data_IF_933549838748
#
_entry.id   IF_933549838748
#
_cell.length_a   1.000
_cell.length_b   1.000
_cell.length_c   1.000
_cell.angle_alpha   90.00
_cell.angle_beta   90.00
_cell.angle_gamma   90.00
#
_symmetry.space_group_name_H-M   'P 1'
#
loop_
_entity.id
_entity.type
_entity.pdbx_description
1 polymer ?
#
# COMPACT_ATOMS: atom_id res chain seq x y z
N UNK A 1 -101.98 15.92 10.06
CA UNK A 1 -100.75 16.46 10.00
C UNK A 1 -99.53 16.09 9.62
N UNK A 2 -98.96 14.32 9.01
CA UNK A 2 -97.76 15.60 8.14
C UNK A 2 -96.57 15.25 7.97
N UNK A 3 -95.86 14.51 8.46
CA UNK A 3 -94.29 14.23 7.59
C UNK A 3 -92.91 14.56 9.00
N UNK A 4 -91.95 13.89 8.75
CA UNK A 4 -91.01 13.03 8.10
C UNK A 4 -89.52 12.62 8.65
N UNK A 5 -89.71 11.48 9.11
CA UNK A 5 -88.28 10.61 8.27
C UNK A 5 -86.53 10.94 8.51
N UNK A 6 -86.15 9.55 8.59
CA UNK A 6 -84.98 9.08 9.04
C UNK A 6 -84.02 8.67 9.34
N UNK A 7 -83.31 7.47 9.32
CA UNK A 7 -82.52 6.55 10.04
C UNK A 7 -81.05 7.11 9.96
N UNK A 8 -80.39 6.44 11.00
CA UNK A 8 -79.39 6.04 11.33
C UNK A 8 -78.57 5.04 12.54
N UNK A 9 -78.07 3.70 12.18
CA UNK A 9 -77.24 3.42 12.90
C UNK A 9 -75.88 3.73 13.38
N UNK A 10 -75.69 3.78 14.60
CA UNK A 10 -74.10 3.40 15.00
C UNK A 10 -73.82 2.02 16.23
N UNK A 11 -73.56 0.79 16.29
CA UNK A 11 -73.43 0.06 17.08
C UNK A 11 -72.08 0.69 17.83
N UNK A 12 -71.44 0.08 18.61
CA UNK A 12 -70.22 0.05 19.39
C UNK A 12 -69.78 -1.04 20.35
N UNK A 13 -69.02 -1.98 19.61
CA UNK A 13 -68.12 -3.16 20.44
C UNK A 13 -66.87 -2.83 21.20
N UNK A 14 -67.14 -3.33 22.54
CA UNK A 14 -65.96 -3.62 23.07
C UNK A 14 -64.82 -4.67 22.65
N UNK A 15 -63.83 -4.69 23.33
CA UNK A 15 -62.64 -6.18 23.22
C UNK A 15 -62.41 -5.95 21.94
N UNK A 16 -60.56 -6.11 22.53
CA UNK A 16 -59.53 -6.11 21.50
C UNK A 16 -58.60 -5.44 21.84
N UNK A 17 -57.70 -4.76 22.93
CA UNK A 17 -56.37 -4.41 23.21
C UNK A 17 -55.36 -5.16 23.38
N UNK A 18 -55.69 -6.73 24.32
CA UNK A 18 -53.91 -6.97 24.76
C UNK A 18 -53.60 -8.18 23.89
N UNK A 19 -54.17 -8.36 22.67
CA UNK A 19 -53.87 -9.32 21.99
C UNK A 19 -52.56 -8.95 21.22
N UNK A 20 -52.50 -7.69 20.89
CA UNK A 20 -51.38 -7.13 19.79
C UNK A 20 -49.81 -6.55 20.71
N UNK A 21 -50.28 -6.63 22.00
CA UNK A 21 -48.48 -5.78 22.77
C UNK A 21 -47.82 -7.38 22.57
N UNK A 22 -48.62 -8.46 23.22
CA UNK A 22 -47.69 -9.33 23.33
C UNK A 22 -46.86 -10.05 21.75
N UNK A 23 -47.85 -9.50 20.59
CA UNK A 23 -47.04 -10.04 19.44
C UNK A 23 -45.63 -9.14 18.58
N UNK A 24 -45.94 -7.41 19.05
CA UNK A 24 -44.86 -6.78 19.19
C UNK A 24 -43.31 -7.35 19.62
N UNK A 25 -43.41 -7.30 20.72
CA UNK A 25 -42.49 -8.27 21.92
C UNK A 25 -41.91 -9.42 21.11
N UNK A 26 -41.99 -10.67 20.54
CA UNK A 26 -42.07 -11.58 19.80
C UNK A 26 -41.36 -11.13 18.62
N UNK A 27 -41.45 -10.01 17.77
CA UNK A 27 -41.08 -9.37 16.72
C UNK A 27 -39.37 -9.01 17.20
N UNK A 28 -39.10 -8.31 18.00
CA UNK A 28 -37.74 -7.65 18.66
C UNK A 28 -36.79 -8.42 18.93
N UNK A 29 -36.88 -9.85 19.50
CA UNK A 29 -36.12 -10.83 20.01
C UNK A 29 -35.74 -11.53 18.95
N UNK A 30 -36.45 -11.61 17.01
CA UNK A 30 -36.61 -12.01 16.55
C UNK A 30 -35.40 -11.61 14.98
N UNK A 31 -35.07 -10.12 15.49
CA UNK A 31 -34.27 -9.22 15.08
C UNK A 31 -32.82 -9.76 15.11
N UNK A 32 -32.04 -10.51 14.73
CA UNK A 32 -31.02 -10.95 13.90
C UNK A 32 -29.78 -10.72 14.69
N UNK A 33 -29.81 -11.18 15.96
CA UNK A 33 -28.26 -11.26 16.13
C UNK A 33 -27.19 -11.91 14.96
N UNK A 34 -26.49 -11.39 14.00
CA UNK A 34 -26.23 -11.33 12.83
C UNK A 34 -24.91 -11.42 13.14
N UNK A 35 -23.78 -12.34 13.48
CA UNK A 35 -22.22 -12.16 14.34
C UNK A 35 -22.10 -11.35 13.26
N UNK A 36 -21.55 -9.72 13.68
CA UNK A 36 -20.85 -9.41 13.23
C UNK A 36 -19.43 -10.40 12.66
N UNK A 37 -19.37 -11.01 11.07
CA UNK A 37 -18.05 -10.91 10.52
C UNK A 37 -17.16 -9.98 10.60
N UNK A 38 -16.24 -10.16 11.43
CA UNK A 38 -15.09 -9.29 11.49
C UNK A 38 -14.75 -10.18 10.17
N UNK A 39 -14.61 -8.75 8.71
CA UNK A 39 -14.38 -9.13 8.01
C UNK A 39 -12.46 -8.50 8.08
N UNK A 40 -12.03 -9.71 8.90
CA UNK A 40 -10.09 -9.48 8.79
C UNK A 40 -10.27 -10.63 6.99
N UNK A 41 -10.47 -9.87 6.15
CA UNK A 41 -10.04 -10.08 4.77
C UNK A 41 -8.50 -10.21 4.78
N UNK A 42 -8.77 -11.94 4.90
CA UNK A 42 -7.58 -12.22 4.72
C UNK A 42 -7.13 -11.57 2.69
N UNK A 43 -6.72 -10.43 2.75
CA UNK A 43 -6.07 -10.00 1.37
C UNK A 43 -5.00 -10.91 1.30
N UNK A 44 -4.71 -11.57 0.57
CA UNK A 44 -3.51 -12.04 0.15
C UNK A 44 -2.18 -10.65 0.28
N UNK A 45 -1.64 -10.83 0.59
CA UNK A 45 -0.80 -9.44 0.76
C UNK A 45 -0.03 -9.56 -0.80
N UNK A 46 0.12 -7.84 -0.79
CA UNK A 46 -0.47 -7.45 -2.63
C UNK A 46 1.25 -8.15 -2.96
N UNK A 47 0.88 -8.71 -4.10
CA UNK A 47 2.40 -9.80 -4.71
C UNK A 47 2.61 -8.94 -6.01
N UNK A 48 3.73 -8.44 -5.48
CA UNK A 48 4.66 -7.70 -6.79
C UNK A 48 5.78 -8.68 -7.80
N UNK A 49 5.32 -9.47 -8.94
CA UNK A 49 6.36 -10.05 -9.65
C UNK A 49 7.74 -9.37 -9.93
N UNK A 50 8.53 -9.80 -9.73
CA UNK A 50 10.28 -9.64 -9.92
C UNK A 50 10.67 -11.05 -11.26
N UNK A 51 11.42 -10.25 -11.81
CA UNK A 51 12.50 -11.02 -12.73
C UNK A 51 14.09 -10.93 -12.08
N UNK A 52 14.62 -12.10 -12.20
CA UNK A 52 16.25 -11.97 -11.16
C UNK A 52 16.63 -11.16 -12.75
N UNK A 53 17.67 -11.02 -12.77
CA UNK A 53 19.21 -10.06 -13.50
C UNK A 53 20.36 -10.60 -12.58
N UNK A 54 21.22 -11.55 -13.23
CA UNK A 54 22.27 -12.27 -12.37
C UNK A 54 21.84 -12.68 -11.25
N UNK A 55 20.44 -13.22 -10.75
CA UNK A 55 19.82 -14.09 -9.65
C UNK A 55 19.40 -13.03 -8.47
N UNK A 56 19.82 -11.62 -9.14
CA UNK A 56 19.68 -10.69 -8.06
C UNK A 56 17.93 -9.83 -8.54
N UNK A 57 16.71 -10.13 -7.32
CA UNK A 57 15.89 -9.79 -8.16
C UNK A 57 15.54 -8.12 -8.35
N UNK A 58 14.75 -7.94 -9.35
CA UNK A 58 14.55 -6.63 -9.83
C UNK A 58 12.76 -6.47 -10.07
N UNK A 59 12.16 -4.88 -9.12
CA UNK A 59 11.01 -5.16 -9.24
C UNK A 59 10.70 -4.10 -10.36
N UNK A 60 9.80 -3.80 -11.08
CA UNK A 60 8.70 -2.79 -11.23
C UNK A 60 8.09 -1.85 -10.28
N UNK A 61 8.16 -0.65 -10.47
CA UNK A 61 7.95 0.40 -9.15
C UNK A 61 7.38 1.49 -10.52
N UNK A 62 7.22 2.38 -9.50
CA UNK A 62 6.74 4.26 -10.18
C UNK A 62 7.24 4.71 -8.64
N UNK A 63 8.64 6.10 -9.23
CA UNK A 63 8.99 7.00 -8.68
C UNK A 63 8.63 8.37 -8.82
N UNK A 64 7.95 8.87 -8.58
CA UNK A 64 7.38 10.17 -8.29
C UNK A 64 6.75 9.78 -9.26
N UNK A 65 5.78 8.90 -10.07
CA UNK A 65 5.03 8.65 -11.26
C UNK A 65 5.43 8.06 -12.50
N UNK A 66 6.93 8.34 -12.12
CA UNK A 66 7.17 7.76 -13.35
C UNK A 66 7.55 6.16 -13.27
N UNK A 67 7.83 5.57 -14.42
CA UNK A 67 8.10 4.20 -14.49
C UNK A 67 9.59 4.31 -14.24
N UNK A 68 9.82 2.73 -12.94
CA UNK A 68 11.02 2.78 -12.24
C UNK A 68 11.61 1.35 -12.15
N UNK A 69 12.75 0.84 -11.96
CA UNK A 69 12.66 -0.47 -11.83
C UNK A 69 13.72 -0.48 -10.86
N UNK A 70 13.70 -1.29 -9.37
CA UNK A 70 14.02 -1.42 -8.27
C UNK A 70 15.12 -2.49 -8.34
N UNK A 71 16.27 -2.59 -7.78
CA UNK A 71 17.40 -3.81 -7.48
C UNK A 71 16.78 -3.91 -5.78
N UNK A 72 16.13 -5.25 -5.47
CA UNK A 72 16.20 -6.21 -4.34
C UNK A 72 17.36 -6.36 -3.55
N UNK A 73 18.02 -5.64 -2.85
CA UNK A 73 19.38 -5.81 -2.19
C UNK A 73 19.30 -5.80 -0.62
N UNK A 74 19.37 -7.26 0.04
CA UNK A 74 19.18 -7.73 1.63
C UNK A 74 20.48 -7.16 2.07
N UNK A 75 21.94 -7.35 1.27
CA UNK A 75 23.09 -6.59 1.89
C UNK A 75 22.88 -5.34 1.61
N UNK A 76 22.21 -4.34 1.02
CA UNK A 76 22.65 -3.28 1.62
C UNK A 76 21.62 -2.58 2.58
N UNK A 77 22.29 -1.67 3.90
CA UNK A 77 21.71 -1.74 5.06
C UNK A 77 20.33 -0.62 4.83
N UNK A 78 20.45 0.66 3.84
CA UNK A 78 19.95 1.60 3.48
C UNK A 78 19.73 1.51 1.62
N UNK A 79 18.18 2.17 1.52
CA UNK A 79 17.59 2.50 0.36
C UNK A 79 18.26 3.82 -0.49
N UNK A 80 18.62 2.97 -1.58
CA UNK A 80 19.55 4.25 -2.29
C UNK A 80 18.45 4.90 -4.26
N UNK A 81 18.25 5.76 -4.39
CA UNK A 81 18.20 6.57 -5.49
C UNK A 81 19.32 6.67 -6.17
N UNK A 82 18.79 6.22 -7.62
CA UNK A 82 20.33 6.22 -8.87
C UNK A 82 19.89 8.06 -9.24
N UNK A 83 21.19 8.92 -8.35
CA UNK A 83 21.26 10.46 -8.32
C UNK A 83 21.63 10.92 -10.14
N UNK A 84 22.21 9.41 -10.89
CA UNK A 84 22.41 10.21 -12.54
C UNK A 84 20.89 10.08 -12.81
N UNK A 85 19.73 9.99 -12.14
CA UNK A 85 18.13 9.61 -13.11
C UNK A 85 17.63 11.10 -12.24
N UNK A 86 18.40 11.74 -11.45
CA UNK A 86 17.37 12.43 -10.48
C UNK A 86 16.77 13.65 -11.17
N UNK A 87 16.64 14.12 -12.39
CA UNK A 87 16.10 14.95 -13.55
C UNK A 87 14.84 13.89 -13.88
N UNK A 88 15.46 12.96 -14.54
CA UNK A 88 14.26 11.68 -15.11
C UNK A 88 13.32 11.59 -13.59
N UNK A 89 13.83 11.33 -12.73
CA UNK A 89 12.79 10.69 -11.57
C UNK A 89 11.94 11.85 -11.08
N UNK A 90 12.48 13.26 -11.10
CA UNK A 90 12.17 14.43 -10.25
C UNK A 90 12.44 14.43 -8.50
N UNK A 91 13.97 14.53 -8.41
CA UNK A 91 14.23 14.87 -7.10
C UNK A 91 15.49 15.36 -7.26
N UNK A 92 15.67 15.85 -5.97
CA UNK A 92 16.97 16.89 -5.59
C UNK A 92 18.36 16.11 -4.73
N UNK A 93 19.17 16.25 -4.62
CA UNK A 93 20.20 15.89 -4.25
C UNK A 93 20.81 16.89 -3.31
N UNK A 94 21.31 16.37 -2.03
CA UNK A 94 22.02 17.47 -1.19
C UNK A 94 23.03 16.65 -0.38
N UNK A 95 24.01 17.15 -0.50
CA UNK A 95 25.26 16.31 0.65
C UNK A 95 25.08 16.69 1.99
N UNK A 96 25.46 16.06 2.52
CA UNK A 96 25.02 16.08 4.32
C UNK A 96 25.99 16.53 4.84
N UNK A 97 26.33 17.84 5.07
CA UNK A 97 27.47 18.50 5.81
C UNK A 97 27.08 18.39 6.95
N UNK A 98 26.12 18.35 7.44
CA UNK A 98 25.78 19.12 9.75
C UNK A 98 24.93 17.86 10.01
N UNK A 99 25.07 16.90 9.58
CA UNK A 99 24.24 15.38 10.15
C UNK A 99 24.16 14.33 9.90
N UNK A 100 24.69 13.19 10.43
CA UNK A 100 24.90 11.89 10.13
C UNK A 100 25.21 11.53 8.60
N UNK A 101 26.40 11.47 8.33
CA UNK A 101 27.16 10.99 7.36
C UNK A 101 26.89 9.71 6.90
N UNK A 102 25.85 8.98 6.25
CA UNK A 102 25.73 7.55 6.20
C UNK A 102 26.74 7.13 5.22
N UNK A 103 27.72 6.86 5.67
CA UNK A 103 28.66 6.01 5.15
C UNK A 103 27.86 4.70 4.04
N UNK A 104 28.28 4.51 3.36
CA UNK A 104 28.21 3.38 2.08
C UNK A 104 29.25 2.68 1.63
N UNK A 105 29.45 1.78 2.50
CA UNK A 105 30.60 0.56 1.78
C UNK A 105 30.07 -0.05 0.84
N UNK A 106 30.49 0.47 -0.72
CA UNK A 106 30.80 -0.50 -1.65
C UNK A 106 31.99 -1.30 -1.85
N UNK A 107 31.73 -2.05 -3.13
CA UNK A 107 32.78 -2.30 -3.76
C UNK A 107 34.00 -2.05 -4.01
N UNK A 108 33.84 -0.38 -4.06
CA UNK A 108 35.25 1.06 -4.22
C UNK A 108 35.15 1.28 -3.23
N UNK A 109 34.95 1.16 -2.09
CA UNK A 109 35.58 1.47 -0.59
C UNK A 109 34.16 2.18 -0.53
N UNK A 110 34.29 2.97 1.24
CA UNK A 110 33.68 3.75 1.56
C UNK A 110 33.35 4.87 0.87
N UNK A 111 32.41 5.40 1.07
CA UNK A 111 31.77 6.71 0.98
C UNK A 111 30.27 7.40 1.56
N UNK A 112 30.22 8.69 1.30
CA UNK A 112 28.88 9.38 1.65
C UNK A 112 27.90 9.54 0.74
N UNK A 113 26.80 8.79 1.49
CA UNK A 113 25.72 9.46 0.42
C UNK A 113 24.53 10.16 0.84
N UNK A 114 23.92 10.79 -0.44
CA UNK A 114 23.54 12.22 -0.47
C UNK A 114 22.13 11.61 -0.07
N UNK A 115 21.62 13.11 0.78
CA UNK A 115 19.91 13.01 1.17
C UNK A 115 19.33 13.11 -0.44
N UNK A 116 18.19 12.61 -0.31
CA UNK A 116 17.23 12.83 -1.25
C UNK A 116 16.53 13.76 -1.26
N UNK A 117 15.56 14.96 -1.61
CA UNK A 117 14.57 15.25 -1.46
C UNK A 117 13.08 14.46 -1.00
N UNK A 118 11.86 14.43 -0.70
CA UNK A 118 10.98 13.54 -0.48
C UNK A 118 10.43 13.33 -1.56
N UNK A 119 10.32 12.02 -1.82
CA UNK A 119 9.64 11.39 -3.14
C UNK A 119 8.42 10.09 -2.56
N UNK A 120 7.78 9.83 -3.65
CA UNK A 120 7.00 9.26 -3.61
C UNK A 120 7.47 7.69 -4.12
N UNK A 121 7.27 6.51 -3.90
CA UNK A 121 7.85 5.29 -4.70
C UNK A 121 6.82 4.08 -4.18
N UNK A 122 6.07 4.03 -5.50
CA UNK A 122 4.67 2.83 -5.37
C UNK A 122 5.00 1.54 -6.16
N UNK A 123 5.10 0.47 -5.31
CA UNK A 123 5.47 -0.70 -5.81
C UNK A 123 3.94 -2.07 -5.58
N UNK A 124 3.44 -2.26 -6.69
CA UNK A 124 2.16 -3.10 -6.12
C UNK A 124 1.38 -1.94 -5.91
N UNK A 125 0.51 -2.45 -4.86
CA UNK A 125 -0.31 -1.73 -4.07
C UNK A 125 0.30 -0.81 -2.61
N UNK A 126 1.79 -1.14 -2.33
CA UNK A 126 2.42 -0.20 -1.82
C UNK A 126 2.39 1.08 -1.76
N UNK A 127 2.22 2.35 -1.30
CA UNK A 127 2.92 3.73 -1.27
C UNK A 127 3.64 4.21 -0.13
N UNK A 128 4.40 3.83 -0.91
CA UNK A 128 6.19 4.67 0.28
C UNK A 128 6.10 6.32 -0.24
N UNK A 129 5.78 6.96 1.15
CA UNK A 129 6.02 9.09 0.78
C UNK A 129 6.97 9.07 2.26
N UNK A 130 7.06 8.41 3.12
CA UNK A 130 7.76 9.14 4.32
C UNK A 130 8.98 8.40 4.67
N UNK A 131 9.39 8.11 3.64
CA UNK A 131 10.81 7.41 3.73
C UNK A 131 12.31 7.97 3.34
N UNK A 132 13.15 8.23 4.12
CA UNK A 132 14.36 9.31 3.89
C UNK A 132 15.41 8.77 2.90
N UNK A 133 14.70 8.82 1.75
CA UNK A 133 15.78 8.34 0.84
C UNK A 133 17.43 8.32 0.74
N UNK A 134 18.52 7.77 1.05
CA UNK A 134 20.03 8.45 0.16
C UNK A 134 19.99 7.97 -1.17
N UNK A 135 21.06 8.85 -1.64
CA UNK A 135 21.22 8.78 -3.00
C UNK A 135 22.58 8.54 -3.76
N UNK A 136 23.29 7.81 -4.69
CA UNK A 136 24.50 7.63 -4.94
C UNK A 136 24.74 7.67 -6.73
N UNK A 137 25.21 7.95 -7.35
CA UNK A 137 25.37 8.18 -8.61
C UNK A 137 25.66 6.48 -8.98
N UNK A 138 24.81 5.88 -9.87
CA UNK A 138 24.84 4.56 -10.80
C UNK A 138 24.56 4.29 -12.40
N UNK A 139 25.33 5.70 -12.74
CA UNK A 139 25.18 5.64 -14.21
C UNK A 139 26.00 4.23 -14.80
N UNK A 140 26.91 4.44 -14.14
CA UNK A 140 27.87 3.39 -15.08
C UNK A 140 27.20 1.65 -14.89
N UNK A 141 27.02 1.89 -13.80
CA UNK A 141 25.99 0.22 -13.17
C UNK A 141 24.98 0.11 -14.11
N UNK A 142 24.26 0.88 -14.42
CA UNK A 142 22.61 0.60 -15.08
C UNK A 142 22.60 0.85 -16.44
N UNK A 143 23.97 1.61 -16.75
CA UNK A 143 23.76 1.93 -18.87
C UNK A 143 23.51 0.48 -19.34
N UNK A 144 23.83 -0.43 -18.70
CA UNK A 144 23.66 -2.05 -19.68
C UNK A 144 22.36 -2.48 -19.61
N UNK A 145 21.48 -1.94 -18.51
CA UNK A 145 19.88 -2.15 -18.13
C UNK A 145 19.43 -1.20 -19.37
N UNK A 146 19.73 0.00 -19.17
CA UNK A 146 18.99 1.15 -20.54
C UNK A 146 19.31 0.39 -21.72
N UNK A 147 20.28 0.45 -22.27
CA UNK A 147 20.76 0.08 -23.14
C UNK A 147 20.29 -1.02 -23.83
N UNK A 148 20.25 -2.16 -22.94
CA UNK A 148 19.99 -3.44 -23.69
C UNK A 148 18.61 -3.96 -23.07
N UNK A 149 17.93 -3.64 -22.41
CA UNK A 149 16.46 -3.75 -22.07
C UNK A 149 15.54 -2.43 -22.11
N UNK A 150 16.03 -1.35 -22.23
CA UNK A 150 15.41 -0.12 -22.43
C UNK A 150 14.71 0.08 -20.94
N UNK A 151 15.49 0.01 -19.74
CA UNK A 151 15.16 -0.13 -18.21
C UNK A 151 15.95 0.59 -17.71
N UNK A 152 15.27 1.52 -16.99
CA UNK A 152 15.58 2.49 -15.81
C UNK A 152 15.60 2.10 -14.50
N UNK A 153 16.77 2.04 -13.98
CA UNK A 153 17.10 1.61 -12.34
C UNK A 153 16.88 2.33 -11.73
N UNK A 154 15.58 3.25 -10.84
CA UNK A 154 15.63 4.27 -10.07
C UNK A 154 16.46 3.53 -8.64
N UNK A 155 16.87 2.80 -8.52
CA UNK A 155 17.44 2.68 -7.12
C UNK A 155 17.64 1.28 -6.39
N UNK A 156 18.34 1.29 -5.41
CA UNK A 156 18.22 -0.28 -4.32
C UNK A 156 17.37 0.06 -3.61
N UNK A 157 16.65 -1.26 -3.37
CA UNK A 157 15.65 -1.20 -2.03
C UNK A 157 16.57 -1.99 -0.84
N UNK A 158 16.94 -1.10 0.31
CA UNK A 158 17.68 -1.87 1.55
C UNK A 158 16.93 -2.32 1.90
N UNK A 159 17.55 -3.07 3.12
CA UNK A 159 16.77 -3.84 4.69
C UNK A 159 16.37 -2.87 5.04
N UNK A 160 16.41 -1.34 5.36
CA UNK A 160 15.43 -0.10 5.73
C UNK A 160 14.21 -0.08 5.01
N UNK A 161 13.98 -0.19 4.14
CA UNK A 161 12.34 -0.63 3.79
C UNK A 161 12.17 -2.22 3.74
N UNK A 162 12.74 -3.09 3.68
CA UNK A 162 12.03 -4.56 3.83
C UNK A 162 11.87 -4.49 5.30
N UNK A 163 12.73 -4.18 6.22
CA UNK A 163 12.17 -4.38 7.64
C UNK A 163 10.95 -3.78 7.66
N UNK A 164 10.61 -2.27 7.79
CA UNK A 164 9.88 -1.56 7.66
C UNK A 164 8.19 -1.90 7.18
N UNK A 165 8.27 -2.58 5.80
CA UNK A 165 7.27 -3.00 5.36
C UNK A 165 7.03 -5.13 5.57
N UNK A 166 7.97 -5.43 6.53
CA UNK A 166 8.17 -6.83 6.23
C UNK A 166 8.20 -7.41 5.56
N UNK A 167 8.96 -7.00 4.19
CA UNK A 167 9.54 -7.48 2.78
C UNK A 167 9.26 -8.98 2.80
N UNK A 168 8.84 -10.09 1.90
CA UNK A 168 9.24 -11.44 2.09
C UNK A 168 9.40 -11.90 0.39
N UNK A 169 10.50 -11.95 0.02
CA UNK A 169 10.89 -12.22 -1.00
C UNK A 169 10.66 -13.75 -1.28
N UNK A 170 9.79 -14.20 -2.41
CA UNK A 170 9.30 -16.02 -2.74
C UNK A 170 9.85 -16.03 -4.20
N UNK A 171 11.19 -16.20 -4.11
CA UNK A 171 12.01 -16.88 -4.94
C UNK A 171 11.84 -18.18 -6.26
N UNK A 172 11.33 -19.22 -5.25
CA UNK A 172 10.13 -20.29 -6.18
C UNK A 172 8.75 -19.42 -6.97
N UNK A 173 8.24 -18.63 -6.29
CA UNK A 173 7.02 -18.40 -7.33
C UNK A 173 7.33 -16.52 -8.21
N UNK A 174 8.76 -16.26 -7.68
CA UNK A 174 8.76 -15.10 -8.35
C UNK A 174 8.43 -14.17 -8.31
N UNK A 175 7.60 -13.54 -6.74
CA UNK A 175 6.82 -13.05 -5.85
C UNK A 175 7.55 -12.14 -4.50
N UNK A 176 6.93 -10.54 -4.56
CA UNK A 176 7.39 -9.96 -3.14
C UNK A 176 6.14 -9.45 -3.10
N UNK A 177 5.89 -9.85 -1.69
CA UNK A 177 5.06 -9.47 -0.32
C UNK A 177 5.25 -9.03 0.86
N UNK A 178 4.40 -7.80 0.96
CA UNK A 178 4.84 -7.19 2.39
C UNK A 178 3.50 -7.50 3.30
N UNK A 179 3.80 -6.93 4.67
CA UNK A 179 2.95 -7.58 5.65
C UNK A 179 2.43 -6.37 6.45
N UNK A 180 2.16 -4.91 5.88
CA UNK A 180 2.47 -4.05 7.15
C UNK A 180 1.25 -2.65 6.22
#
# INVERSE_FOLDING_TARGET
MMYAKIHRQRRKQRSCRVSCLLLFILFILGSSCSPVRSVYENEEPPHVPFRTHGGIPLIKAKLNGKTAHFIVDTGASVSLLNEGEAEYFGFQTRQDELYDEVCVTDLNGTTTANRVSPCVLEFGTLTVRSHHFKSRDMVEFSRPFMEQEGIRIGGILGSDLMTYYHLQIDFKNHVISFKK
#
